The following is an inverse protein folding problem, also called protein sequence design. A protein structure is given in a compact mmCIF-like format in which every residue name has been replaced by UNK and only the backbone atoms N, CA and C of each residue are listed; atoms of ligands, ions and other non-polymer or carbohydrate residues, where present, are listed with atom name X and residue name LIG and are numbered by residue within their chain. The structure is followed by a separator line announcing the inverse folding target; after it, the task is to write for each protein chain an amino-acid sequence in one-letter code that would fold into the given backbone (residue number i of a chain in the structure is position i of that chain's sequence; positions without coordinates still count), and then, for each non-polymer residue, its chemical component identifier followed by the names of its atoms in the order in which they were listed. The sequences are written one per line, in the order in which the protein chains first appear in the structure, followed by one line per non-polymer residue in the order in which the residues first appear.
data_IF_814164190874
#
_entry.id   IF_814164190874
#
_cell.length_a   1.000
_cell.length_b   1.000
_cell.length_c   1.000
_cell.angle_alpha   90.00
_cell.angle_beta   90.00
_cell.angle_gamma   90.00
#
_symmetry.space_group_name_H-M   'P 1'
#
loop_
_entity.id
_entity.type
_entity.pdbx_description
1 polymer ?
#
# COMPACT_ATOMS: atom_id res chain seq x y z
N UNK A 1 7.15 -35.47 9.31
CA UNK A 1 7.91 -34.26 8.75
C UNK A 1 6.76 -33.45 7.66
N UNK A 2 5.92 -34.41 7.38
CA UNK A 2 5.16 -33.01 6.01
C UNK A 2 4.18 -32.17 7.14
N UNK A 3 3.76 -32.54 8.26
CA UNK A 3 2.94 -31.69 8.92
C UNK A 3 3.89 -30.71 9.73
N UNK A 4 5.15 -30.51 10.13
CA UNK A 4 6.27 -29.68 10.49
C UNK A 4 6.01 -28.40 8.95
N UNK A 5 6.88 -29.39 8.10
CA UNK A 5 6.63 -28.25 7.06
C UNK A 5 5.57 -27.34 6.34
N UNK A 6 4.33 -28.12 6.22
CA UNK A 6 2.62 -27.35 6.28
C UNK A 6 2.45 -26.17 7.58
N UNK A 7 3.14 -26.23 8.57
CA UNK A 7 2.97 -24.99 9.86
C UNK A 7 4.27 -24.34 9.37
N UNK A 8 5.01 -24.35 8.78
CA UNK A 8 6.12 -23.88 8.37
C UNK A 8 5.57 -22.90 7.31
N UNK A 9 5.56 -23.89 6.40
CA UNK A 9 4.50 -23.20 4.87
C UNK A 9 3.45 -21.61 5.58
N UNK A 10 2.40 -22.64 6.44
CA UNK A 10 1.59 -21.70 6.64
C UNK A 10 1.96 -20.28 7.22
N UNK A 11 2.96 -20.49 8.49
CA UNK A 11 3.66 -18.75 8.87
C UNK A 11 3.90 -18.66 8.28
N UNK A 12 4.88 -19.14 6.98
CA UNK A 12 5.05 -18.28 6.06
C UNK A 12 4.62 -17.06 5.34
N UNK A 13 3.44 -18.02 4.79
CA UNK A 13 2.56 -17.36 3.95
C UNK A 13 1.61 -16.11 4.76
N UNK A 14 1.47 -16.24 5.73
CA UNK A 14 0.71 -15.54 7.19
C UNK A 14 1.48 -14.10 6.96
N UNK A 15 3.50 -14.20 6.97
CA UNK A 15 4.12 -13.32 7.42
C UNK A 15 3.93 -12.72 6.07
N UNK A 16 4.29 -13.08 4.75
CA UNK A 16 4.35 -12.37 3.55
C UNK A 16 3.04 -11.87 3.11
N UNK A 17 1.91 -12.75 3.52
CA UNK A 17 0.52 -11.75 3.76
C UNK A 17 0.68 -10.07 4.47
N UNK A 18 1.11 -10.61 5.62
CA UNK A 18 1.23 -9.27 6.34
C UNK A 18 2.30 -8.14 5.67
N UNK A 19 3.48 -8.40 5.58
CA UNK A 19 4.08 -7.72 4.36
C UNK A 19 3.35 -7.07 3.13
N UNK A 20 2.74 -8.16 2.40
CA UNK A 20 1.92 -7.42 1.36
C UNK A 20 0.36 -6.04 1.64
N UNK A 21 0.14 -6.47 2.80
CA UNK A 21 -0.78 -5.69 3.23
C UNK A 21 0.02 -3.86 3.61
N UNK A 22 1.43 -4.47 4.04
CA UNK A 22 2.10 -3.23 4.75
C UNK A 22 2.15 -2.33 3.61
N UNK A 23 2.87 -2.72 2.19
CA UNK A 23 2.93 -2.03 1.24
C UNK A 23 1.77 -1.77 0.65
N UNK A 24 0.44 -2.24 0.66
CA UNK A 24 -0.48 -2.13 0.28
C UNK A 24 -0.49 -0.10 0.79
N UNK A 25 -0.95 -0.48 2.98
CA UNK A 25 -0.97 1.05 3.59
C UNK A 25 0.07 1.80 3.01
N UNK A 26 1.38 1.36 2.34
CA UNK A 26 2.25 2.69 2.12
C UNK A 26 1.55 3.01 1.04
N UNK A 27 0.88 2.56 0.21
CA UNK A 27 0.53 3.07 -1.36
C UNK A 27 -0.28 4.33 -1.18
N UNK A 28 -1.15 4.21 0.16
CA UNK A 28 -2.26 5.32 0.43
C UNK A 28 -1.70 6.25 1.13
N UNK A 29 -0.10 6.15 2.13
CA UNK A 29 0.08 7.14 2.41
C UNK A 29 1.09 8.16 1.04
N UNK A 30 0.55 8.92 0.74
CA UNK A 30 1.01 9.85 -0.35
C UNK A 30 2.08 10.79 0.33
N UNK A 31 3.24 10.36 -0.32
CA UNK A 31 4.99 11.19 -0.08
C UNK A 31 4.71 12.42 -1.05
N UNK A 32 3.60 12.79 -1.28
CA UNK A 32 3.46 14.27 -1.73
C UNK A 32 4.32 14.96 -3.55
N UNK A 33 4.44 13.18 -3.90
CA UNK A 33 4.68 13.58 -5.39
C UNK A 33 3.51 13.06 -6.13
N UNK A 34 2.82 13.50 -7.58
CA UNK A 34 1.79 13.05 -8.17
C UNK A 34 2.06 11.45 -8.52
N UNK A 35 1.06 11.09 -8.64
CA UNK A 35 0.71 9.83 -9.19
C UNK A 35 -0.47 9.33 -9.71
N UNK A 36 -0.18 8.12 -11.00
CA UNK A 36 -1.77 8.15 -11.32
C UNK A 36 -2.87 7.27 -10.68
N UNK A 37 -1.96 6.77 -9.52
CA UNK A 37 -3.08 5.83 -8.10
C UNK A 37 -4.03 7.22 -7.55
N UNK A 38 -3.19 8.53 -7.10
CA UNK A 38 -4.16 9.40 -6.57
C UNK A 38 -5.30 9.52 -7.23
N UNK A 39 -5.55 9.24 -8.55
CA UNK A 39 -6.94 9.46 -9.15
C UNK A 39 -7.82 8.28 -9.65
N UNK A 40 -7.38 7.43 -9.52
CA UNK A 40 -7.47 5.62 -9.65
C UNK A 40 -8.88 5.28 -9.32
N UNK A 41 -9.01 5.97 -7.83
CA UNK A 41 -11.08 5.70 -7.38
C UNK A 41 -11.84 7.36 -7.66
N UNK A 42 -11.43 7.59 -8.79
CA UNK A 42 -12.02 8.51 -9.66
C UNK A 42 -13.30 8.20 -10.19
N UNK A 43 -14.85 7.93 -9.93
CA UNK A 43 -15.40 7.74 -10.76
C UNK A 43 -16.35 8.96 -11.49
N UNK A 44 -16.54 8.31 -12.90
CA UNK A 44 -17.11 9.89 -13.99
C UNK A 44 -18.70 9.41 -14.39
N UNK A 45 -19.30 10.20 -14.27
CA UNK A 45 -20.51 9.77 -15.07
C UNK A 45 -20.34 10.13 -16.68
N UNK A 46 -20.13 9.01 -17.12
CA UNK A 46 -20.02 8.39 -18.34
C UNK A 46 -21.31 8.05 -19.07
N UNK A 47 -22.10 8.67 -20.10
CA UNK A 47 -23.38 8.42 -20.82
C UNK A 47 -24.46 7.91 -19.61
N UNK A 48 -24.77 7.96 -18.71
CA UNK A 48 -25.45 8.04 -17.34
C UNK A 48 -25.02 6.72 -16.51
N UNK A 49 -23.86 5.83 -16.45
CA UNK A 49 -23.40 5.50 -16.08
C UNK A 49 -21.48 5.90 -15.11
N UNK A 50 -21.55 5.42 -13.94
CA UNK A 50 -20.28 5.72 -13.23
C UNK A 50 -19.31 4.75 -13.62
N UNK A 51 -18.30 5.06 -14.28
CA UNK A 51 -17.27 4.54 -14.97
C UNK A 51 -15.96 4.71 -14.63
N UNK A 52 -15.07 4.51 -14.15
CA UNK A 52 -13.44 4.63 -13.62
C UNK A 52 -12.88 5.44 -14.22
N UNK A 53 -12.09 6.22 -13.70
CA UNK A 53 -11.15 7.39 -14.91
C UNK A 53 -10.78 7.12 -15.89
N UNK A 54 -10.00 5.59 -15.81
CA UNK A 54 -8.70 5.24 -16.10
C UNK A 54 -9.45 4.65 -17.43
N UNK A 55 -11.05 4.20 -17.56
CA UNK A 55 -11.96 4.19 -18.39
C UNK A 55 -12.47 4.90 -19.48
N UNK A 56 -11.93 6.14 -18.97
CA UNK A 56 -12.75 7.43 -20.38
C UNK A 56 -11.55 8.51 -20.58
N UNK A 57 -10.38 8.51 -19.42
CA UNK A 57 -9.20 9.10 -19.84
C UNK A 57 -7.49 8.23 -19.75
N UNK A 58 -6.62 8.89 -20.88
CA UNK A 58 -5.54 8.53 -20.30
C UNK A 58 -5.24 9.57 -19.38
N UNK A 59 -4.36 8.58 -18.35
CA UNK A 59 -4.21 9.35 -16.86
C UNK A 59 -2.35 9.44 -16.85
N UNK A 60 -1.52 10.43 -16.99
CA UNK A 60 -0.28 10.88 -16.97
C UNK A 60 0.50 11.35 -16.14
N UNK A 61 1.32 11.37 -16.25
CA UNK A 61 2.20 11.91 -14.61
C UNK A 61 3.66 13.08 -15.71
N UNK A 62 3.73 14.00 -16.34
CA UNK A 62 5.00 14.59 -17.20
C UNK A 62 5.17 14.89 -15.79
N UNK A 63 5.65 15.49 -14.82
CA UNK A 63 6.42 16.17 -13.94
C UNK A 63 6.26 14.88 -12.41
N UNK A 64 6.90 15.86 -11.38
CA UNK A 64 6.67 14.95 -10.20
C UNK A 64 5.58 15.81 -9.50
N UNK A 65 4.84 16.95 -10.11
CA UNK A 65 3.79 17.62 -8.96
C UNK A 65 3.10 18.08 -10.04
N UNK A 66 2.42 17.01 -11.49
CA UNK A 66 1.45 17.22 -12.14
C UNK A 66 0.93 15.88 -12.84
N UNK A 67 -0.27 15.69 -13.11
CA UNK A 67 -1.10 15.15 -13.11
C UNK A 67 -2.01 15.34 -14.75
N UNK A 68 -1.57 14.70 -15.88
CA UNK A 68 -2.59 15.17 -16.72
C UNK A 68 -3.21 14.24 -17.18
N UNK A 69 -4.40 14.66 -17.62
CA UNK A 69 -5.63 13.52 -17.97
C UNK A 69 -6.25 14.26 -19.16
N UNK A 70 -5.89 13.26 -20.29
CA UNK A 70 -6.54 13.38 -21.24
C UNK A 70 -7.43 12.55 -21.88
N UNK A 71 -9.22 13.25 -22.20
CA UNK A 71 -9.97 12.33 -21.99
C UNK A 71 -9.65 11.65 -23.36
N UNK A 72 -10.60 10.55 -23.90
CA UNK A 72 -10.44 9.76 -24.91
C UNK A 72 -11.80 10.86 -25.64
N UNK A 73 -12.81 11.28 -25.38
CA UNK A 73 -13.47 11.76 -25.90
C UNK A 73 -14.04 13.22 -25.24
N UNK A 74 -13.87 14.37 -25.81
CA UNK A 74 -13.54 15.85 -25.31
C UNK A 74 -14.80 16.05 -24.37
N UNK A 75 -16.16 15.49 -25.04
CA UNK A 75 -17.52 15.75 -24.39
C UNK A 75 -16.98 15.34 -23.18
N UNK A 76 -16.24 14.36 -22.46
CA UNK A 76 -16.70 14.04 -20.72
C UNK A 76 -16.05 15.11 -20.33
N UNK A 77 -14.97 16.13 -20.96
CA UNK A 77 -13.91 16.32 -19.75
C UNK A 77 -14.86 17.31 -19.06
N UNK A 78 -16.07 18.17 -18.94
CA UNK A 78 -16.78 18.69 -17.83
C UNK A 78 -17.03 17.71 -17.06
N UNK A 79 -17.19 15.95 -17.34
CA UNK A 79 -17.94 15.88 -16.41
C UNK A 79 -16.58 15.31 -15.54
N UNK A 80 -15.75 14.93 -16.31
CA UNK A 80 -14.08 14.10 -15.54
C UNK A 80 -13.97 15.85 -15.04
N UNK A 81 -13.89 16.85 -15.23
CA UNK A 81 -13.69 17.86 -13.84
C UNK A 81 -14.79 17.79 -12.97
N UNK A 82 -15.79 17.46 -12.72
CA UNK A 82 -16.57 17.33 -11.93
C UNK A 82 -16.14 16.08 -10.93
N UNK A 83 -16.19 15.50 -11.18
CA UNK A 83 -15.79 14.24 -10.47
C UNK A 83 -14.43 14.26 -9.96
N UNK A 84 -13.54 14.81 -10.52
CA UNK A 84 -12.53 15.33 -9.96
C UNK A 84 -13.08 16.28 -8.52
N UNK A 85 -13.69 17.38 -8.53
CA UNK A 85 -13.95 18.37 -7.66
C UNK A 85 -14.87 17.62 -6.41
N UNK A 86 -15.49 16.49 -7.16
CA UNK A 86 -16.69 16.03 -5.99
C UNK A 86 -15.68 14.92 -5.40
N UNK A 87 -14.35 14.26 -5.58
CA UNK A 87 -13.65 13.57 -5.30
C UNK A 87 -13.28 13.58 -4.17
N UNK A 88 -12.93 15.04 -3.72
CA UNK A 88 -12.57 16.32 -2.64
C UNK A 88 -10.99 15.47 -1.88
N UNK A 89 -9.87 15.52 -3.54
CA UNK A 89 -8.84 15.10 -3.31
C UNK A 89 -8.26 16.29 -3.15
N UNK A 90 -8.27 17.26 -2.73
CA UNK A 90 -7.06 18.63 -1.94
C UNK A 90 -6.59 19.14 -3.51
N UNK A 91 -6.76 19.20 -4.16
CA UNK A 91 -6.65 20.17 -5.36
C UNK A 91 -7.46 20.14 -6.34
N UNK A 92 -7.20 21.35 -7.37
CA UNK A 92 -8.47 21.47 -7.81
C UNK A 92 -7.81 21.32 -9.42
N UNK A 93 -8.74 21.22 -10.51
CA UNK A 93 -8.58 21.21 -11.58
C UNK A 93 -8.24 22.19 -12.80
N UNK A 94 -7.65 22.15 -13.44
CA UNK A 94 -7.09 23.39 -14.22
C UNK A 94 -7.71 22.76 -16.25
N UNK A 95 -8.53 23.25 -16.75
CA UNK A 95 -9.21 22.28 -18.06
C UNK A 95 -8.52 23.39 -18.63
N UNK A 96 -7.70 23.13 -19.82
CA UNK A 96 -7.16 23.78 -21.09
C UNK A 96 -8.13 23.33 -22.26
N UNK A 97 -9.50 22.89 -22.44
CA UNK A 97 -9.87 22.74 -23.14
C UNK A 97 -9.46 21.57 -24.07
N UNK A 98 -8.78 20.81 -23.73
CA UNK A 98 -8.42 19.10 -24.61
C UNK A 98 -7.68 18.10 -23.47
N UNK A 99 -6.98 18.50 -22.25
CA UNK A 99 -6.78 17.84 -20.88
C UNK A 99 -7.02 18.67 -19.61
N UNK A 100 -7.23 17.78 -18.40
CA UNK A 100 -7.16 18.54 -17.64
C UNK A 100 -6.00 18.59 -16.52
N UNK A 101 -5.60 19.64 -15.95
CA UNK A 101 -4.18 19.12 -15.10
C UNK A 101 -4.60 19.44 -13.85
N UNK A 102 -3.72 18.69 -12.98
CA UNK A 102 -4.06 18.53 -11.35
C UNK A 102 -2.79 18.64 -11.30
N UNK A 103 -2.61 20.07 -10.53
CA UNK A 103 -1.05 20.03 -9.64
C UNK A 103 -1.28 20.20 -8.17
N UNK A 104 -0.40 18.76 -8.21
CA UNK A 104 -0.05 18.38 -6.64
C UNK A 104 0.80 19.25 -5.65
N UNK A 105 -0.12 19.96 -4.21
CA UNK A 105 0.56 20.90 -3.68
C UNK A 105 2.00 20.25 -3.24
N UNK A 106 2.89 20.50 -3.26
CA UNK A 106 4.21 20.28 -2.22
C UNK A 106 3.78 20.13 -0.81
N UNK A 107 4.27 19.04 -0.09
CA UNK A 107 3.96 18.50 1.00
C UNK A 107 4.54 19.56 2.36
N UNK A 108 3.67 20.16 2.98
CA UNK A 108 4.28 20.88 4.16
C UNK A 108 4.98 19.76 5.17
N UNK A 109 6.24 20.58 5.74
CA UNK A 109 6.73 19.76 6.67
C UNK A 109 6.21 19.50 8.00
N UNK A 110 5.24 19.97 8.52
CA UNK A 110 4.50 18.85 9.02
C UNK A 110 3.61 17.70 9.09
N UNK A 111 3.01 18.15 7.70
CA UNK A 111 2.01 16.85 7.38
C UNK A 111 3.48 15.93 6.71
N UNK A 112 4.72 16.32 6.42
CA UNK A 112 5.07 15.31 6.06
C UNK A 112 5.80 14.18 7.77
N UNK A 113 5.85 14.62 8.93
CA UNK A 113 6.38 14.06 9.79
C UNK A 113 4.91 13.83 10.45
N UNK A 114 3.60 14.01 10.32
CA UNK A 114 2.45 13.36 10.37
C UNK A 114 2.54 11.92 9.16
N UNK A 115 2.98 12.00 7.65
CA UNK A 115 2.88 10.79 7.69
C UNK A 115 4.04 9.89 7.74
N UNK A 116 4.98 10.43 8.33
CA UNK A 116 5.99 10.08 8.63
C UNK A 116 5.46 8.67 10.36
N UNK A 117 5.10 9.43 10.86
CA UNK A 117 4.24 8.77 12.34
C UNK A 117 3.22 7.76 11.93
N UNK A 118 2.34 7.90 11.00
CA UNK A 118 1.50 7.09 9.78
C UNK A 118 2.28 5.68 9.96
N UNK A 119 2.89 5.98 8.70
CA UNK A 119 3.88 5.12 8.17
C UNK A 119 4.25 3.95 9.43
N UNK A 120 5.01 4.67 10.67
CA UNK A 120 5.35 4.06 11.24
C UNK A 120 4.61 2.77 12.26
N UNK A 121 3.39 3.63 12.48
CA UNK A 121 2.10 3.14 13.04
C UNK A 121 1.97 1.65 12.40
N UNK A 122 1.84 2.05 11.01
CA UNK A 122 1.47 0.92 10.13
C UNK A 122 1.93 -0.20 10.61
N UNK A 123 3.45 0.15 10.07
CA UNK A 123 4.57 -0.96 10.49
C UNK A 123 4.71 -1.66 12.09
N UNK A 124 4.10 -1.18 13.00
CA UNK A 124 4.33 -1.72 13.90
C UNK A 124 3.08 -2.48 14.16
N UNK A 125 1.97 -2.50 13.40
CA UNK A 125 0.75 -3.15 13.58
C UNK A 125 1.27 -4.18 12.81
N UNK A 126 2.02 -3.84 11.34
CA UNK A 126 2.40 -5.47 10.83
C UNK A 126 3.00 -6.27 11.30
N UNK A 127 4.64 -5.88 12.50
CA UNK A 127 4.77 -6.48 13.27
C UNK A 127 4.23 -7.19 14.15
N UNK A 128 3.28 -6.77 14.94
CA UNK A 128 2.21 -7.36 15.73
C UNK A 128 1.65 -8.57 15.23
N UNK A 129 1.36 -8.57 13.71
CA UNK A 129 0.38 -9.82 13.03
C UNK A 129 1.72 -10.55 12.36
N UNK A 130 2.99 -10.25 12.50
CA UNK A 130 4.30 -11.19 12.16
C UNK A 130 4.17 -11.75 13.41
N UNK A 131 4.35 -11.38 14.47
CA UNK A 131 4.54 -12.05 15.82
C UNK A 131 3.44 -12.74 16.61
N UNK A 132 2.34 -12.64 15.87
CA UNK A 132 0.98 -13.51 15.80
C UNK A 132 0.75 -14.69 15.27
N UNK A 133 1.32 -14.45 14.15
CA UNK A 133 1.50 -15.68 13.55
C UNK A 133 2.39 -17.13 13.65
N UNK A 134 4.17 -16.17 14.39
CA UNK A 134 5.15 -17.06 14.91
C UNK A 134 3.72 -17.71 16.29
N UNK A 135 2.90 -17.19 16.64
CA UNK A 135 2.65 -17.68 18.25
C UNK A 135 2.20 -18.63 17.98
N UNK A 136 0.96 -18.78 16.50
CA UNK A 136 0.19 -19.32 16.18
C UNK A 136 0.53 -20.96 15.73
N UNK A 137 1.40 -20.55 14.51
CA UNK A 137 2.78 -21.61 14.25
C UNK A 137 3.26 -22.33 15.40
N UNK A 138 3.78 -21.93 16.29
CA UNK A 138 4.27 -22.29 17.87
C UNK A 138 2.93 -23.56 18.60
N UNK A 139 1.85 -22.74 18.58
CA UNK A 139 0.77 -23.64 19.52
C UNK A 139 0.54 -24.78 18.28
N UNK A 140 0.60 -24.45 17.25
CA UNK A 140 0.09 -25.68 16.59
C UNK A 140 1.27 -26.63 16.50
N UNK A 141 2.68 -26.22 16.61
CA UNK A 141 3.71 -27.32 16.91
C UNK A 141 3.48 -28.05 18.13
N UNK A 142 2.69 -27.90 19.47
CA UNK A 142 2.58 -27.94 20.31
C UNK A 142 1.68 -28.87 20.38
N UNK A 143 0.76 -28.85 19.41
CA UNK A 143 -0.28 -29.94 19.44
C UNK A 143 0.08 -31.14 18.83
N UNK A 144 0.55 -31.09 18.26
CA UNK A 144 1.57 -32.19 17.22
C UNK A 144 1.52 -33.69 18.38
N UNK A 145 1.43 -34.67 17.88
CA UNK A 145 1.49 -35.58 18.99
C UNK A 145 2.45 -36.81 18.11
N UNK A 146 3.34 -37.76 18.18
CA UNK A 146 4.26 -38.53 18.37
C UNK A 146 5.15 -37.69 17.13
N UNK A 147 5.73 -36.33 17.52
CA UNK A 147 6.98 -35.70 16.86
C UNK A 147 7.70 -35.94 18.03
N UNK A 148 9.24 -35.60 17.52
CA UNK A 148 10.35 -35.84 18.91
C UNK A 148 10.39 -34.16 19.02
N UNK A 149 10.98 -33.94 20.14
CA UNK A 149 11.03 -32.67 20.82
C UNK A 149 11.96 -32.11 20.17
N UNK A 150 12.88 -32.66 20.28
CA UNK A 150 14.33 -32.14 18.75
C UNK A 150 13.55 -31.43 17.87
N UNK A 151 12.61 -32.20 16.83
CA UNK A 151 12.09 -31.79 15.71
C UNK A 151 11.32 -30.46 16.18
N UNK A 152 10.67 -30.55 17.04
CA UNK A 152 10.04 -29.54 17.50
C UNK A 152 10.55 -28.21 17.74
N UNK A 153 12.06 -28.62 18.59
CA UNK A 153 12.78 -27.36 18.56
C UNK A 153 13.41 -26.80 17.40
N UNK A 154 13.83 -27.74 16.32
CA UNK A 154 14.20 -27.15 15.21
C UNK A 154 13.30 -26.09 14.67
N UNK A 155 11.98 -26.54 14.48
CA UNK A 155 10.69 -25.99 13.70
C UNK A 155 10.72 -24.76 14.33
N UNK A 156 11.01 -24.85 15.69
CA UNK A 156 10.48 -23.51 16.68
C UNK A 156 11.94 -22.13 16.19
N UNK A 157 13.02 -22.62 16.24
CA UNK A 157 14.00 -22.21 15.46
C UNK A 157 14.11 -21.52 14.31
N UNK A 158 13.45 -22.43 13.34
CA UNK A 158 13.10 -22.01 11.82
C UNK A 158 12.53 -20.83 11.60
N UNK A 159 11.19 -20.67 12.56
CA UNK A 159 10.13 -20.11 12.57
C UNK A 159 10.43 -18.64 13.06
N UNK A 160 11.87 -19.06 14.67
CA UNK A 160 11.86 -17.40 14.39
C UNK A 160 12.78 -16.71 13.39
N UNK A 161 13.53 -17.71 13.15
CA UNK A 161 14.51 -16.96 11.89
C UNK A 161 13.50 -16.66 10.74
N UNK A 162 12.73 -17.11 10.66
CA UNK A 162 11.41 -16.09 9.24
C UNK A 162 10.91 -15.08 9.85
N UNK A 163 10.49 -14.91 11.51
CA UNK A 163 10.04 -14.07 11.97
C UNK A 163 10.57 -12.75 11.84
N UNK A 164 12.26 -13.54 12.43
CA UNK A 164 13.10 -11.91 12.30
C UNK A 164 13.48 -11.46 10.88
N UNK A 165 14.00 -12.54 9.77
CA UNK A 165 13.47 -11.70 8.48
C UNK A 165 12.52 -10.75 8.31
N UNK A 166 11.06 -11.25 8.82
CA UNK A 166 10.12 -10.87 7.95
C UNK A 166 10.09 -9.21 9.05
N UNK A 167 10.37 -9.22 10.32
CA UNK A 167 10.22 -8.17 10.89
C UNK A 167 11.72 -6.92 10.54
N UNK A 168 12.93 -7.75 10.15
CA UNK A 168 13.42 -6.81 9.41
C UNK A 168 13.08 -6.14 8.15
N UNK A 169 12.16 -6.67 7.06
CA UNK A 169 11.40 -6.52 6.22
C UNK A 169 10.57 -5.05 6.19
N UNK A 170 9.89 -5.51 7.50
CA UNK A 170 9.31 -4.28 7.83
C UNK A 170 10.27 -2.76 8.18
N UNK A 171 10.92 -3.00 8.72
CA UNK A 171 11.85 -1.95 8.96
C UNK A 171 12.50 -1.50 7.94
N UNK A 172 13.05 -2.67 6.78
CA UNK A 172 13.48 -1.61 5.24
C UNK A 172 12.58 -1.09 4.86
N UNK A 173 11.33 -1.39 4.62
CA UNK A 173 10.26 -0.82 3.61
C UNK A 173 10.01 0.66 5.29
N UNK A 174 9.82 0.18 5.96
CA UNK A 174 9.55 1.69 6.73
C UNK A 174 10.90 3.07 6.17
N UNK A 175 11.97 2.49 6.57
CA UNK A 175 13.11 3.27 5.69
C UNK A 175 12.69 3.77 4.82
N UNK A 176 12.83 2.98 3.64
CA UNK A 176 12.72 3.32 2.62
C UNK A 176 10.96 4.42 2.37
N UNK A 177 10.32 4.13 3.10
CA UNK A 177 9.01 5.18 2.95
C UNK A 177 9.45 6.06 3.75
N UNK A 178 9.89 5.90 4.41
CA UNK A 178 10.02 7.71 5.38
C UNK A 178 11.21 8.28 4.49
N UNK A 179 12.23 7.57 3.59
CA UNK A 179 13.39 8.60 2.95
C UNK A 179 12.41 9.17 1.60
N UNK A 180 11.25 8.53 1.49
CA UNK A 180 10.74 9.03 -0.53
C UNK A 180 9.46 10.34 0.53
N UNK A 181 9.31 9.88 2.27
CA UNK A 181 8.21 11.13 2.77
C UNK A 181 8.96 12.17 2.90
N UNK A 182 10.22 12.49 3.15
CA UNK A 182 11.61 13.02 3.95
C UNK A 182 11.51 14.14 2.87
N UNK A 183 11.63 13.32 1.38
CA UNK A 183 12.67 13.81 0.01
C UNK A 183 11.70 15.02 -0.56
N UNK A 184 12.67 16.31 -0.69
CA UNK A 184 11.96 17.86 -1.18
C UNK A 184 12.10 17.32 -2.95
#
# INVERSE_FOLDING_TARGET
MEELDLIVESVRHDMEAAIKHLDHAFQRIRAGRASTNMVQDVMVEYYGAPTPLNQVANVSVPDAMTISIQPWDRTAINAIEKAIINSNLGFAPSNNGENIILNVPPLTEDRRRELAKQAKGETEDTKIVVRNARQNGIKELKKLEGVSEDAIKATEEEIQVLTDKHVKLCDDHLKTKEAEIMKV
#
